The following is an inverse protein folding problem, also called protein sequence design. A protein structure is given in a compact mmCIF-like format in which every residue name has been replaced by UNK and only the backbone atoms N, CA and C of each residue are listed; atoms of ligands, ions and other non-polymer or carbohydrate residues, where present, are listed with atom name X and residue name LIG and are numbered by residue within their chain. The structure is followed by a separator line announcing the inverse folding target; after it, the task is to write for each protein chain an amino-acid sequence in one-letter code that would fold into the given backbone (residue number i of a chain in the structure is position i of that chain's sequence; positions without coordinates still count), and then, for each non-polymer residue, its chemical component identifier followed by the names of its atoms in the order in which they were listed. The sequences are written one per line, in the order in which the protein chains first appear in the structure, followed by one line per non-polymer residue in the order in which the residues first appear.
data_IF_772904862854
#
_entry.id   IF_772904862854
#
_cell.length_a   1.000
_cell.length_b   1.000
_cell.length_c   1.000
_cell.angle_alpha   90.00
_cell.angle_beta   90.00
_cell.angle_gamma   90.00
#
_symmetry.space_group_name_H-M   'P 1'
#
loop_
_entity.id
_entity.type
_entity.pdbx_description
1 polymer ?
#
# COMPACT_ATOMS: atom_id res chain seq x y z
N UNK A 1 -5.80 -27.40 11.57
CA UNK A 1 -6.35 -28.42 12.04
C UNK A 1 -7.04 -27.63 13.01
N UNK A 2 -6.55 -27.76 14.37
CA UNK A 2 -6.87 -27.22 15.64
C UNK A 2 -7.95 -25.36 15.37
N UNK A 3 -7.21 -24.55 14.43
CA UNK A 3 -7.51 -23.48 14.44
C UNK A 3 -9.24 -23.88 13.71
N UNK A 4 -9.53 -24.49 12.99
CA UNK A 4 -10.83 -24.75 12.53
C UNK A 4 -11.98 -24.95 13.45
N UNK A 5 -11.00 -26.14 13.91
CA UNK A 5 -12.35 -26.22 15.42
C UNK A 5 -12.59 -25.23 16.39
N UNK A 6 -11.88 -24.63 17.35
CA UNK A 6 -12.38 -23.33 17.42
C UNK A 6 -13.05 -22.63 16.74
N UNK A 7 -12.65 -21.83 15.94
CA UNK A 7 -13.97 -21.24 14.64
C UNK A 7 -14.57 -21.96 14.54
N UNK A 8 -14.88 -23.08 14.67
CA UNK A 8 -16.69 -23.69 14.41
C UNK A 8 -17.52 -23.95 15.71
N UNK A 9 -16.61 -24.22 16.91
CA UNK A 9 -17.24 -23.96 18.32
C UNK A 9 -17.86 -22.67 18.73
N UNK A 10 -17.20 -21.52 17.98
CA UNK A 10 -17.04 -20.21 18.48
C UNK A 10 -18.77 -19.72 17.35
N UNK A 11 -18.43 -19.85 16.24
CA UNK A 11 -19.95 -19.77 15.42
C UNK A 11 -20.67 -20.75 16.14
N UNK A 12 -20.72 -21.76 16.44
CA UNK A 12 -21.82 -22.49 17.37
C UNK A 12 -22.26 -21.90 18.69
N UNK A 13 -21.12 -21.60 19.36
CA UNK A 13 -21.82 -20.70 21.00
C UNK A 13 -22.43 -18.77 20.56
N UNK A 14 -21.75 -18.59 19.54
CA UNK A 14 -22.47 -17.34 18.85
C UNK A 14 -24.15 -17.35 18.41
N UNK A 15 -24.29 -18.59 17.67
CA UNK A 15 -25.60 -18.73 17.24
C UNK A 15 -26.71 -19.22 18.22
N UNK A 16 -26.38 -19.71 19.43
CA UNK A 16 -27.25 -20.15 20.60
C UNK A 16 -27.96 -19.52 21.65
N UNK A 17 -26.57 -18.38 21.57
CA UNK A 17 -26.94 -17.28 22.85
C UNK A 17 -27.10 -15.81 22.16
N UNK A 18 -27.66 -14.83 21.94
CA UNK A 18 -27.63 -13.55 21.72
C UNK A 18 -26.80 -12.94 22.45
N UNK A 19 -26.17 -13.15 23.87
CA UNK A 19 -25.34 -12.62 25.00
C UNK A 19 -24.12 -13.21 24.32
N UNK A 20 -23.68 -14.78 24.19
CA UNK A 20 -22.52 -14.77 23.41
C UNK A 20 -22.48 -13.92 22.11
N UNK A 21 -23.43 -13.66 21.09
CA UNK A 21 -23.18 -13.12 20.37
C UNK A 21 -22.31 -12.18 20.41
N UNK A 22 -23.17 -11.14 21.60
CA UNK A 22 -22.82 -9.58 22.07
C UNK A 22 -21.10 -9.77 22.29
N UNK A 23 -21.24 -10.56 22.89
CA UNK A 23 -19.46 -10.75 23.85
C UNK A 23 -18.62 -11.11 22.51
N UNK A 24 -19.33 -11.86 21.55
CA UNK A 24 -17.91 -12.21 20.35
C UNK A 24 -17.86 -10.66 19.63
N UNK A 25 -19.18 -10.13 19.36
CA UNK A 25 -19.06 -8.39 18.49
C UNK A 25 -18.11 -7.90 19.24
N UNK A 26 -18.57 -7.60 20.46
CA UNK A 26 -17.70 -6.61 21.23
C UNK A 26 -15.85 -6.80 21.66
N UNK A 27 -16.08 -8.06 21.00
CA UNK A 27 -14.13 -8.52 20.90
C UNK A 27 -13.27 -8.25 19.46
N UNK A 28 -14.30 -8.58 18.82
CA UNK A 28 -14.23 -8.67 17.09
C UNK A 28 -14.10 -6.64 16.39
N UNK A 29 -15.37 -6.28 16.60
CA UNK A 29 -15.53 -5.01 16.48
C UNK A 29 -14.58 -4.00 16.65
N UNK A 30 -13.90 -3.30 17.77
CA UNK A 30 -12.43 -2.70 18.09
C UNK A 30 -11.74 -3.41 17.18
N UNK A 31 -11.67 -4.65 17.07
CA UNK A 31 -10.01 -4.86 16.12
C UNK A 31 -10.55 -4.31 14.47
N UNK A 32 -11.64 -4.60 14.06
CA UNK A 32 -12.35 -4.28 12.86
C UNK A 32 -11.46 -2.94 12.35
N UNK A 33 -12.41 -1.98 13.37
CA UNK A 33 -12.15 -0.56 13.10
C UNK A 33 -10.63 -0.54 13.24
N UNK A 34 -9.96 -0.79 14.01
CA UNK A 34 -8.47 -0.41 13.83
C UNK A 34 -7.69 -1.01 13.22
N UNK A 35 -8.57 -1.83 11.89
CA UNK A 35 -7.13 -2.44 10.94
C UNK A 35 -6.46 -1.64 9.92
N UNK A 36 -7.00 -0.40 9.83
CA UNK A 36 -6.40 0.51 9.05
C UNK A 36 -4.88 1.59 9.61
N UNK A 37 -5.48 2.05 10.79
CA UNK A 37 -4.13 1.96 11.90
C UNK A 37 -3.06 1.05 12.32
N UNK A 38 -3.67 -0.19 11.83
CA UNK A 38 -2.59 -1.08 12.40
C UNK A 38 -1.88 -1.51 10.78
N UNK A 39 -2.51 -1.38 9.45
CA UNK A 39 -2.10 -1.16 8.33
C UNK A 39 -0.93 -0.12 8.63
N UNK A 40 -1.05 1.10 8.42
CA UNK A 40 -0.35 2.50 8.71
C UNK A 40 0.88 2.00 9.22
N UNK A 41 0.71 1.68 10.69
CA UNK A 41 1.41 1.42 11.70
C UNK A 41 2.82 0.38 11.25
N UNK A 42 2.03 -0.52 10.25
CA UNK A 42 2.65 -1.24 9.71
C UNK A 42 3.64 -0.59 8.65
N UNK A 43 3.30 -0.32 8.23
CA UNK A 43 3.66 0.28 6.90
C UNK A 43 4.86 0.89 7.45
N UNK A 44 4.48 1.79 8.48
CA UNK A 44 5.95 2.96 8.73
C UNK A 44 6.69 2.40 9.37
N UNK A 45 6.35 1.42 10.46
CA UNK A 45 7.64 0.29 11.21
C UNK A 45 7.91 -0.19 9.71
N UNK A 46 7.91 -1.09 9.27
CA UNK A 46 8.64 -1.69 7.94
C UNK A 46 9.18 -1.03 6.80
N UNK A 47 8.61 -0.35 6.51
CA UNK A 47 8.97 0.97 5.24
C UNK A 47 9.67 2.17 4.92
N UNK A 48 8.75 2.96 6.40
CA UNK A 48 9.19 4.12 6.65
C UNK A 48 7.73 5.06 6.70
N UNK A 49 8.12 6.30 6.97
CA UNK A 49 7.11 7.21 6.86
C UNK A 49 6.67 7.53 5.33
N UNK A 50 4.98 7.50 5.73
CA UNK A 50 4.80 8.10 4.10
C UNK A 50 4.25 9.55 4.14
N UNK A 51 4.29 9.87 2.49
CA UNK A 51 4.14 11.18 2.34
C UNK A 51 2.69 11.39 1.90
N UNK A 52 2.20 12.69 2.04
CA UNK A 52 1.27 13.04 1.53
C UNK A 52 1.40 13.34 0.30
N UNK A 53 0.47 12.65 -0.67
CA UNK A 53 1.04 12.19 -2.17
C UNK A 53 1.03 13.85 -2.82
N UNK A 54 -0.27 14.82 -3.01
CA UNK A 54 -0.25 15.87 -3.42
C UNK A 54 1.49 17.12 -3.02
N UNK A 55 1.19 17.19 -1.39
CA UNK A 55 2.53 17.63 -1.26
C UNK A 55 3.73 17.40 -1.49
N UNK A 56 4.25 16.24 -1.41
CA UNK A 56 5.38 15.73 -1.60
C UNK A 56 5.51 15.71 -3.18
N UNK A 57 4.94 15.63 -3.92
CA UNK A 57 4.89 16.19 -5.60
C UNK A 57 5.51 17.63 -5.56
N UNK A 58 4.26 18.69 -4.74
CA UNK A 58 4.33 19.78 -4.80
C UNK A 58 6.22 20.42 -4.19
N UNK A 59 6.17 19.80 -3.26
CA UNK A 59 7.20 20.15 -2.27
C UNK A 59 8.79 20.05 -3.25
N UNK A 60 8.83 18.73 -4.07
CA UNK A 60 10.15 18.68 -4.93
C UNK A 60 9.89 19.07 -5.95
N UNK A 61 8.80 19.92 -6.73
CA UNK A 61 8.75 20.67 -7.61
C UNK A 61 9.55 22.45 -7.16
N UNK A 62 9.21 22.66 -5.68
CA UNK A 62 9.98 23.90 -5.10
C UNK A 62 11.03 24.21 -4.53
N UNK A 63 11.41 22.33 -4.37
CA UNK A 63 12.65 22.41 -4.28
C UNK A 63 13.82 22.29 -6.02
N UNK A 64 13.13 21.85 -6.79
CA UNK A 64 13.81 22.31 -8.36
C UNK A 64 13.86 23.73 -8.42
N UNK A 65 12.76 24.42 -8.38
CA UNK A 65 13.20 25.81 -8.67
C UNK A 65 13.70 26.72 -7.39
N UNK A 66 13.62 26.36 -5.53
CA UNK A 66 14.64 26.83 -5.11
C UNK A 66 16.02 26.89 -5.73
N UNK A 67 16.52 25.29 -5.78
CA UNK A 67 17.73 24.96 -6.00
C UNK A 67 18.47 25.14 -7.51
N UNK A 68 17.48 25.51 -8.70
CA UNK A 68 17.73 26.22 -9.65
C UNK A 68 17.94 27.23 -10.38
N UNK A 69 16.60 27.80 -8.96
CA UNK A 69 16.45 29.86 -9.57
C UNK A 69 17.95 30.70 -9.40
N UNK A 70 18.37 30.33 -8.10
CA UNK A 70 19.74 31.78 -8.06
C UNK A 70 21.07 31.34 -9.38
N UNK A 71 20.86 30.34 -10.09
CA UNK A 71 21.61 29.54 -11.12
C UNK A 71 21.48 30.34 -12.69
N UNK A 72 20.06 30.28 -12.61
CA UNK A 72 18.87 30.77 -14.11
C UNK A 72 19.21 32.52 -13.50
N UNK A 73 18.87 33.18 -12.82
CA UNK A 73 18.75 34.85 -12.35
C UNK A 73 19.85 35.02 -13.21
N UNK A 74 21.02 35.08 -12.94
CA UNK A 74 22.13 35.50 -13.74
C UNK A 74 22.35 35.30 -15.06
N UNK A 75 21.85 34.71 -16.07
CA UNK A 75 22.16 34.23 -17.27
C UNK A 75 20.78 35.15 -17.52
N UNK A 76 19.63 35.10 -17.42
CA UNK A 76 18.87 36.33 -17.64
C UNK A 76 19.51 37.57 -17.84
N UNK A 77 20.40 38.29 -17.06
CA UNK A 77 20.73 39.53 -17.07
C UNK A 77 22.06 39.26 -18.16
N UNK A 78 22.54 38.42 -18.98
CA UNK A 78 23.27 38.59 -19.41
C UNK A 78 22.82 39.19 -21.45
N UNK A 79 23.66 39.42 -22.14
CA UNK A 79 23.44 40.45 -22.99
C UNK A 79 22.85 39.05 -24.13
N UNK A 80 21.83 39.69 -24.85
CA UNK A 80 21.38 38.66 -25.83
C UNK A 80 22.73 38.25 -27.03
N UNK A 81 22.54 36.53 -27.17
CA UNK A 81 22.99 36.08 -27.72
C UNK A 81 22.89 35.41 -29.04
N UNK A 82 23.65 35.05 -30.08
CA UNK A 82 22.95 33.42 -31.02
C UNK A 82 24.50 33.12 -31.84
N UNK A 83 24.32 32.05 -32.61
CA UNK A 83 25.32 31.76 -33.17
C UNK A 83 24.78 31.73 -34.16
N UNK A 84 25.86 31.00 -35.80
CA UNK A 84 25.08 30.28 -37.14
C UNK A 84 24.63 28.87 -36.68
N UNK A 85 25.13 28.02 -36.23
CA UNK A 85 24.38 27.24 -35.82
C UNK A 85 23.30 26.85 -34.75
N UNK A 86 23.27 28.05 -34.21
CA UNK A 86 22.06 28.29 -33.60
C UNK A 86 20.43 28.34 -34.55
N UNK A 87 20.98 29.27 -34.97
CA UNK A 87 19.93 29.99 -36.82
C UNK A 87 20.39 28.67 -37.61
N UNK A 88 20.55 28.04 -38.16
CA UNK A 88 20.68 26.46 -38.63
C UNK A 88 19.45 25.86 -38.21
N UNK A 89 19.61 25.20 -36.85
CA UNK A 89 18.89 24.40 -36.28
C UNK A 89 17.22 25.10 -36.52
N UNK A 90 17.10 26.73 -35.78
CA UNK A 90 15.75 26.97 -36.00
C UNK A 90 14.95 27.89 -37.03
N UNK A 91 16.00 27.32 -38.27
CA UNK A 91 15.69 27.77 -39.59
C UNK A 91 15.00 26.07 -39.84
N UNK A 92 14.71 25.20 -39.09
CA UNK A 92 14.06 23.57 -39.76
C UNK A 92 12.82 23.66 -39.42
N UNK A 93 11.95 23.00 -40.10
CA UNK A 93 10.76 22.72 -39.78
C UNK A 93 10.60 22.79 -38.23
N UNK A 94 11.37 21.80 -37.66
CA UNK A 94 11.29 21.54 -35.95
C UNK A 94 11.88 22.48 -35.15
N UNK A 95 12.69 22.77 -35.44
CA UNK A 95 13.15 24.79 -34.83
C UNK A 95 11.99 25.61 -35.23
N UNK A 96 11.53 25.70 -36.44
CA UNK A 96 10.23 26.81 -36.11
C UNK A 96 9.04 26.13 -35.43
N UNK A 97 8.60 25.15 -35.61
CA UNK A 97 7.62 24.40 -34.23
C UNK A 97 8.09 24.51 -32.97
N UNK A 98 9.47 24.61 -32.39
CA UNK A 98 9.88 24.62 -31.02
C UNK A 98 9.68 26.32 -31.32
N UNK A 99 9.48 27.18 -31.58
CA UNK A 99 9.79 28.53 -31.58
C UNK A 99 7.94 28.84 -31.69
N UNK A 100 7.38 28.15 -31.88
CA UNK A 100 5.57 28.56 -32.04
C UNK A 100 5.46 28.29 -30.66
N UNK A 101 5.87 26.79 -30.39
CA UNK A 101 5.11 26.31 -29.29
C UNK A 101 6.09 27.05 -27.63
N UNK A 102 7.42 27.49 -28.36
CA UNK A 102 7.76 28.73 -26.79
C UNK A 102 6.94 29.75 -27.11
N UNK A 103 6.37 30.26 -27.63
CA UNK A 103 5.47 31.81 -27.62
C UNK A 103 4.58 31.23 -26.95
N UNK A 104 3.88 30.03 -27.53
CA UNK A 104 2.41 29.24 -26.52
C UNK A 104 2.93 29.08 -25.41
N UNK A 105 4.28 28.58 -25.19
CA UNK A 105 4.45 28.06 -23.52
C UNK A 105 4.51 29.75 -23.07
N UNK A 106 5.25 30.91 -22.69
CA UNK A 106 5.29 32.07 -22.84
C UNK A 106 3.81 32.53 -22.39
N UNK A 107 3.03 33.09 -23.24
CA UNK A 107 1.72 33.44 -23.36
C UNK A 107 0.90 32.58 -22.06
N UNK A 108 0.89 31.00 -21.89
CA UNK A 108 0.59 30.25 -20.68
C UNK A 108 0.92 30.58 -19.55
N UNK A 109 2.04 30.93 -19.62
CA UNK A 109 3.14 31.26 -18.30
C UNK A 109 2.91 32.77 -18.07
N UNK A 110 2.26 33.66 -18.94
CA UNK A 110 2.25 35.25 -18.86
C UNK A 110 3.40 36.11 -18.71
N UNK A 111 4.54 35.88 -19.62
CA UNK A 111 5.33 35.82 -19.65
C UNK A 111 5.33 37.64 -20.49
N UNK A 112 6.00 38.66 -19.55
CA UNK A 112 5.82 40.05 -19.86
C UNK A 112 5.89 40.32 -21.75
N UNK A 113 4.85 41.23 -21.60
CA UNK A 113 4.86 41.79 -23.07
C UNK A 113 5.85 42.14 -23.96
N UNK A 114 6.52 41.91 -25.33
CA UNK A 114 7.64 42.26 -25.42
C UNK A 114 9.24 41.24 -25.07
N UNK A 115 8.64 40.62 -23.80
CA UNK A 115 9.70 40.14 -23.25
C UNK A 115 10.92 38.56 -24.42
N UNK A 116 9.64 38.31 -24.91
CA UNK A 116 9.66 37.39 -26.53
C UNK A 116 10.53 37.91 -27.67
N UNK A 117 11.38 37.97 -28.10
CA UNK A 117 12.17 38.36 -29.25
C UNK A 117 11.55 37.23 -30.57
N UNK A 118 10.67 36.57 -30.75
CA UNK A 118 9.80 35.94 -31.79
C UNK A 118 8.91 36.32 -32.45
N UNK A 119 8.68 36.64 -33.49
CA UNK A 119 7.32 37.46 -34.08
C UNK A 119 7.38 36.49 -35.70
N UNK A 120 6.56 37.01 -36.50
CA UNK A 120 6.53 36.22 -37.53
C UNK A 120 6.86 37.10 -38.99
N UNK A 121 7.44 36.52 -39.79
CA UNK A 121 7.28 36.69 -40.87
C UNK A 121 5.95 37.21 -41.76
N UNK A 122 6.41 37.62 -42.94
CA UNK A 122 5.13 37.42 -44.25
C UNK A 122 4.62 36.54 -44.48
N UNK A 123 5.19 34.85 -44.36
CA UNK A 123 4.64 33.81 -44.56
C UNK A 123 4.37 33.21 -43.39
N UNK A 124 4.12 33.85 -42.14
CA UNK A 124 3.69 33.63 -41.05
C UNK A 124 4.48 32.60 -40.22
N UNK A 125 5.29 32.64 -40.70
CA UNK A 125 6.47 31.66 -39.99
C UNK A 125 7.33 32.64 -38.77
N UNK A 126 7.72 31.88 -37.68
CA UNK A 126 8.10 32.08 -36.16
C UNK A 126 9.73 32.58 -37.18
N UNK A 127 10.04 33.83 -36.78
CA UNK A 127 11.74 34.84 -36.61
C UNK A 127 11.75 35.15 -35.50
N UNK A 128 13.04 35.51 -35.36
CA UNK A 128 13.48 36.18 -34.36
C UNK A 128 13.46 37.98 -35.02
N UNK A 129 12.98 38.44 -34.07
CA UNK A 129 12.37 40.03 -34.37
C UNK A 129 13.51 41.37 -34.00
N UNK A 130 14.53 40.51 -33.54
CA UNK A 130 15.75 40.98 -32.59
C UNK A 130 17.11 39.79 -31.69
N UNK A 131 18.22 39.91 -31.59
CA UNK A 131 19.37 39.27 -31.60
C UNK A 131 18.33 38.72 -29.76
N UNK A 132 17.99 37.37 -29.79
CA UNK A 132 17.14 36.39 -28.47
C UNK A 132 18.03 36.58 -27.14
N UNK A 133 17.48 36.83 -26.33
CA UNK A 133 17.77 36.58 -24.60
C UNK A 133 17.75 35.30 -24.90
N UNK A 134 18.43 35.16 -23.09
CA UNK A 134 18.10 33.70 -22.51
C UNK A 134 16.97 33.47 -22.47
N UNK A 135 16.06 34.54 -21.93
CA UNK A 135 14.58 33.65 -21.18
C UNK A 135 14.01 33.53 -22.63
N UNK A 136 14.25 33.84 -24.09
CA UNK A 136 13.55 33.66 -25.73
C UNK A 136 14.09 32.09 -25.88
N UNK A 137 15.21 32.41 -25.85
CA UNK A 137 16.32 31.01 -26.29
C UNK A 137 15.86 29.55 -25.35
N UNK A 138 15.69 29.81 -23.86
CA UNK A 138 15.22 28.93 -22.51
C UNK A 138 13.64 28.80 -23.31
N UNK A 139 12.73 29.59 -23.53
CA UNK A 139 11.30 29.06 -24.45
C UNK A 139 11.46 28.30 -25.59
N UNK A 140 12.21 28.73 -25.99
CA UNK A 140 12.50 27.54 -27.45
C UNK A 140 13.01 26.30 -27.31
N UNK A 141 14.09 26.06 -25.98
CA UNK A 141 14.28 24.75 -25.41
C UNK A 141 12.61 24.27 -24.54
N UNK A 142 11.98 24.69 -23.73
CA UNK A 142 11.02 24.08 -23.70
C UNK A 142 9.90 23.82 -24.84
N UNK A 143 9.86 24.40 -25.94
CA UNK A 143 9.26 24.23 -27.11
C UNK A 143 9.80 22.82 -27.78
N UNK A 144 11.48 22.61 -27.82
CA UNK A 144 11.70 21.37 -28.38
C UNK A 144 11.20 20.23 -27.67
N UNK A 145 11.28 20.66 -26.20
CA UNK A 145 10.78 19.05 -25.61
C UNK A 145 9.40 18.84 -24.99
N UNK A 146 8.87 19.88 -25.36
CA UNK A 146 7.23 19.86 -25.90
C UNK A 146 6.81 19.00 -27.31
N UNK A 147 7.52 19.19 -27.87
CA UNK A 147 7.58 18.30 -29.70
C UNK A 147 8.36 17.00 -29.36
N UNK A 148 9.31 16.83 -28.25
CA UNK A 148 9.32 15.48 -28.28
C UNK A 148 8.93 14.79 -27.36
N UNK A 149 8.49 15.21 -26.39
CA UNK A 149 7.18 14.62 -25.56
C UNK A 149 5.87 14.18 -26.16
N UNK A 150 5.80 15.29 -26.88
CA UNK A 150 4.12 14.30 -27.96
C UNK A 150 4.20 13.52 -29.06
N UNK A 151 5.62 13.39 -29.62
CA UNK A 151 5.97 12.63 -30.69
C UNK A 151 6.45 11.38 -29.81
N UNK A 152 7.34 11.26 -28.95
CA UNK A 152 7.70 9.88 -28.22
C UNK A 152 6.27 9.43 -27.51
N UNK A 153 5.24 10.13 -27.03
CA UNK A 153 3.82 9.69 -26.57
C UNK A 153 2.85 9.22 -27.41
N UNK A 154 2.83 9.25 -29.14
CA UNK A 154 2.62 8.71 -29.99
C UNK A 154 3.03 8.23 -30.74
N UNK A 155 4.30 7.58 -30.37
CA UNK A 155 5.21 6.15 -30.49
C UNK A 155 5.74 7.02 -31.99
N UNK A 156 5.37 8.09 -32.27
CA UNK A 156 6.05 8.88 -33.82
C UNK A 156 7.89 8.57 -34.04
N UNK A 157 8.45 8.07 -34.86
CA UNK A 157 9.94 7.67 -35.22
C UNK A 157 10.37 8.87 -35.54
N UNK A 158 9.87 10.02 -35.44
CA UNK A 158 10.50 11.48 -35.61
C UNK A 158 10.94 11.89 -34.29
N UNK A 159 10.50 11.03 -33.07
CA UNK A 159 10.87 11.68 -31.68
C UNK A 159 12.53 11.10 -31.72
N UNK A 160 12.89 10.45 -31.92
CA UNK A 160 14.36 10.15 -32.39
C UNK A 160 15.23 11.07 -33.24
N UNK A 161 14.91 11.83 -33.70
CA UNK A 161 15.25 13.06 -34.57
C UNK A 161 15.25 14.36 -33.90
N UNK A 162 13.83 14.51 -33.38
CA UNK A 162 13.50 15.66 -33.00
C UNK A 162 14.83 15.95 -31.17
N UNK A 163 14.55 14.55 -30.91
CA UNK A 163 15.55 14.44 -29.35
C UNK A 163 17.27 14.71 -29.47
N UNK A 164 17.60 14.38 -30.93
CA UNK A 164 18.53 14.78 -31.37
C UNK A 164 19.05 16.23 -31.86
N UNK A 165 18.12 17.03 -32.47
CA UNK A 165 18.55 18.51 -32.93
C UNK A 165 18.42 18.82 -31.17
N UNK A 166 17.40 18.85 -30.43
CA UNK A 166 17.13 19.15 -28.66
C UNK A 166 18.44 19.18 -28.41
N UNK A 167 19.36 18.15 -28.38
CA UNK A 167 20.77 17.92 -27.44
C UNK A 167 21.59 19.02 -28.50
N UNK A 168 21.66 18.27 -29.37
CA UNK A 168 22.44 19.90 -30.46
C UNK A 168 22.18 21.31 -29.81
N UNK A 169 20.45 21.67 -29.72
CA UNK A 169 20.60 22.75 -29.59
C UNK A 169 20.73 23.47 -28.07
N UNK A 170 20.84 22.06 -26.85
CA UNK A 170 21.17 22.24 -25.93
C UNK A 170 23.06 22.42 -25.78
N UNK A 171 23.55 21.90 -26.24
CA UNK A 171 24.70 22.12 -26.14
C UNK A 171 25.31 23.35 -26.89
N UNK A 172 24.53 23.63 -27.45
CA UNK A 172 25.27 25.52 -28.23
C UNK A 172 24.28 26.48 -27.12
N UNK A 173 23.36 26.14 -26.51
CA UNK A 173 22.97 26.73 -25.60
C UNK A 173 24.10 26.99 -24.33
N UNK A 174 24.46 25.64 -24.27
CA UNK A 174 25.58 25.69 -22.80
C UNK A 174 26.97 26.41 -23.40
N UNK A 175 26.80 26.57 -24.53
CA UNK A 175 28.00 27.50 -25.38
C UNK A 175 27.97 28.94 -25.04
N UNK A 176 26.91 29.16 -25.49
CA UNK A 176 26.35 30.76 -25.21
C UNK A 176 26.55 31.34 -23.79
N UNK A 177 26.09 30.42 -23.15
CA UNK A 177 25.51 30.68 -21.38
C UNK A 177 26.01 30.35 -20.79
N UNK A 178 27.72 30.05 -20.77
CA UNK A 178 28.44 29.20 -19.32
C UNK A 178 27.57 29.67 -18.44
N UNK A 179 27.09 28.25 -17.70
CA UNK A 179 26.46 28.01 -16.40
C UNK A 179 25.19 27.59 -16.65
N UNK A 180 24.33 27.45 -17.50
CA UNK A 180 22.99 26.83 -18.20
C UNK A 180 23.02 25.33 -17.80
N UNK A 181 24.30 24.71 -17.96
CA UNK A 181 24.39 23.30 -17.78
C UNK A 181 24.23 22.76 -16.50
N UNK A 182 24.91 23.66 -15.19
CA UNK A 182 24.93 23.96 -13.77
C UNK A 182 23.50 23.79 -13.88
N UNK A 183 22.80 25.44 -14.15
CA UNK A 183 20.99 25.34 -13.65
C UNK A 183 20.06 24.38 -14.23
N UNK A 184 20.44 23.89 -15.61
CA UNK A 184 19.63 22.92 -15.51
C UNK A 184 19.58 21.34 -14.48
N UNK A 185 21.02 21.42 -14.08
CA UNK A 185 21.79 19.79 -13.44
C UNK A 185 20.74 20.24 -12.26
N UNK A 186 20.68 21.04 -11.88
CA UNK A 186 19.71 21.90 -10.32
C UNK A 186 18.49 21.49 -10.46
N UNK A 187 18.23 22.14 -11.83
CA UNK A 187 16.51 21.69 -11.56
C UNK A 187 16.36 20.04 -11.77
N UNK A 188 17.00 19.31 -12.82
CA UNK A 188 16.56 17.93 -13.71
C UNK A 188 16.72 17.03 -12.05
N UNK A 189 17.37 16.97 -11.51
CA UNK A 189 17.92 16.43 -9.55
C UNK A 189 16.05 16.16 -9.14
N UNK A 190 15.90 17.17 -8.51
CA UNK A 190 14.82 17.16 -8.11
C UNK A 190 13.26 17.06 -8.77
N UNK A 191 13.36 17.25 -9.99
CA UNK A 191 12.17 17.31 -11.00
C UNK A 191 12.58 15.64 -11.43
N UNK A 192 13.59 14.67 -11.52
CA UNK A 192 13.53 13.20 -11.66
C UNK A 192 12.79 12.28 -10.46
N UNK A 193 13.30 13.32 -9.09
CA UNK A 193 12.78 12.73 -8.00
C UNK A 193 11.50 12.55 -7.83
N UNK A 194 10.70 13.60 -8.54
CA UNK A 194 9.16 14.25 -8.51
C UNK A 194 8.47 13.10 -9.67
N UNK A 195 9.25 12.95 -10.74
CA UNK A 195 8.90 11.76 -11.36
C UNK A 195 8.86 10.83 -10.79
N UNK A 196 10.26 9.95 -9.86
CA UNK A 196 10.29 8.56 -9.67
C UNK A 196 9.36 8.48 -8.50
N UNK A 197 9.02 9.31 -7.59
CA UNK A 197 8.02 9.51 -6.64
C UNK A 197 6.79 8.87 -7.19
N UNK A 198 6.05 9.37 -8.59
CA UNK A 198 4.86 9.87 -9.19
C UNK A 198 4.72 8.39 -9.71
N UNK A 199 6.35 7.89 -10.62
CA UNK A 199 6.06 6.28 -10.66
C UNK A 199 6.12 5.49 -9.88
N UNK A 200 6.46 5.71 -8.66
CA UNK A 200 6.01 5.15 -7.47
C UNK A 200 4.47 4.99 -7.14
N UNK A 201 3.55 5.88 -7.00
CA UNK A 201 2.10 6.12 -6.78
C UNK A 201 1.38 5.25 -7.72
N UNK A 202 2.00 5.23 -9.15
CA UNK A 202 1.96 4.15 -9.95
C UNK A 202 1.99 2.70 -10.14
N UNK A 203 2.63 2.36 -9.10
CA UNK A 203 3.71 1.27 -9.51
C UNK A 203 3.24 0.13 -9.21
N UNK A 204 1.74 -0.08 -8.77
CA UNK A 204 0.64 -0.86 -8.71
C UNK A 204 0.05 -1.38 -10.05
N UNK A 205 -0.01 -1.03 -11.00
CA UNK A 205 -0.04 -0.88 -12.23
C UNK A 205 0.88 -2.12 -13.49
N UNK A 206 2.00 -1.71 -12.64
CA UNK A 206 3.03 -2.63 -13.33
C UNK A 206 3.29 -4.06 -12.80
N UNK A 207 3.64 -4.84 -14.03
CA UNK A 207 4.11 -6.11 -13.42
C UNK A 207 4.80 -6.49 -12.87
N UNK A 208 5.06 -7.22 -11.91
CA UNK A 208 6.84 -7.85 -10.86
C UNK A 208 7.57 -7.09 -11.98
N UNK A 209 7.81 -7.81 -13.38
CA UNK A 209 8.80 -8.13 -13.83
C UNK A 209 9.29 -6.72 -14.68
N UNK A 210 7.88 -5.77 -14.73
CA UNK A 210 8.00 -4.78 -14.89
C UNK A 210 8.89 -3.81 -14.42
N UNK A 211 8.26 -3.64 -12.89
CA UNK A 211 8.65 -2.85 -11.75
C UNK A 211 10.23 -3.14 -11.78
N UNK A 212 10.72 -4.85 -11.97
CA UNK A 212 12.29 -4.80 -11.77
C UNK A 212 12.73 -4.39 -12.55
N UNK A 213 12.39 -4.38 -13.53
CA UNK A 213 13.02 -3.46 -15.03
C UNK A 213 12.85 -1.99 -14.65
N UNK A 214 12.08 -1.82 -14.48
CA UNK A 214 11.98 -0.32 -14.17
C UNK A 214 13.20 1.12 -13.20
N UNK A 215 13.43 -0.24 -11.77
CA UNK A 215 14.38 0.29 -11.06
C UNK A 215 15.77 0.02 -11.01
N UNK A 216 15.85 -1.01 -11.68
CA UNK A 216 17.44 -1.91 -12.07
C UNK A 216 18.63 -1.12 -12.15
N UNK A 217 18.40 0.08 -12.43
CA UNK A 217 19.46 1.18 -12.96
C UNK A 217 18.87 2.29 -12.60
N UNK A 218 18.33 2.54 -11.61
CA UNK A 218 17.75 3.91 -10.64
C UNK A 218 18.06 4.28 -9.57
N UNK A 219 19.12 5.32 -9.98
CA UNK A 219 19.93 5.71 -8.67
C UNK A 219 18.98 5.79 -7.60
N UNK A 220 19.79 5.57 -6.05
CA UNK A 220 18.97 5.41 -4.85
C UNK A 220 18.56 6.73 -4.80
N UNK A 221 18.65 8.15 -4.67
CA UNK A 221 17.83 9.60 -4.12
C UNK A 221 16.94 8.86 -4.80
N UNK A 222 16.14 8.64 -6.57
CA UNK A 222 15.01 8.23 -7.24
C UNK A 222 14.72 6.88 -6.89
N UNK A 223 14.98 6.07 -6.42
CA UNK A 223 14.84 4.95 -6.15
C UNK A 223 13.85 4.79 -4.54
N UNK A 224 14.97 6.03 -3.78
CA UNK A 224 13.81 6.44 -2.67
C UNK A 224 12.73 7.35 -2.96
N UNK A 225 12.77 7.93 -3.51
CA UNK A 225 11.36 8.78 -3.98
C UNK A 225 10.04 7.54 -4.43
N UNK A 226 10.62 6.68 -5.47
CA UNK A 226 9.98 5.62 -6.21
C UNK A 226 9.16 4.21 -5.02
N UNK A 227 9.75 4.26 -3.85
CA UNK A 227 9.78 3.46 -2.62
C UNK A 227 8.64 4.36 -1.89
N UNK A 228 9.30 5.83 -1.63
CA UNK A 228 7.79 6.66 -0.46
C UNK A 228 6.77 6.61 -1.44
N UNK A 229 6.44 7.08 -2.79
CA UNK A 229 5.53 7.02 -3.96
C UNK A 229 4.86 5.77 -3.27
N UNK A 230 5.43 4.15 -3.69
CA UNK A 230 4.97 2.93 -3.65
C UNK A 230 3.75 3.14 -1.96
N UNK A 231 5.24 2.84 -1.37
CA UNK A 231 4.47 3.10 0.49
C UNK A 231 3.31 4.16 0.57
N UNK A 232 3.18 5.38 0.34
CA UNK A 232 2.11 6.50 0.09
C UNK A 232 1.00 6.29 -0.40
N UNK A 233 1.18 5.66 -1.74
CA UNK A 233 -0.42 4.93 -2.88
C UNK A 233 -0.70 3.61 -1.53
N UNK A 234 0.08 2.98 -0.94
CA UNK A 234 -0.81 1.86 -0.31
C UNK A 234 -1.51 2.34 0.96
N UNK A 235 -1.27 3.05 1.55
CA UNK A 235 -1.85 3.68 2.83
C UNK A 235 -3.06 4.96 2.20
N UNK A 236 -2.81 5.35 0.66
CA UNK A 236 -3.80 5.83 0.61
C UNK A 236 -5.05 4.83 -0.22
N UNK A 237 -4.68 3.95 -0.73
CA UNK A 237 -5.87 2.67 -0.91
C UNK A 237 -6.24 2.27 0.47
N UNK A 238 -5.65 1.73 1.40
CA UNK A 238 -6.36 1.19 2.41
C UNK A 238 -7.26 2.04 2.93
N UNK A 239 -7.10 3.25 2.72
CA UNK A 239 -8.00 5.19 3.10
C UNK A 239 -9.15 4.96 2.70
N UNK A 240 -9.39 4.12 0.89
CA UNK A 240 -10.74 4.16 0.27
C UNK A 240 -11.30 3.41 0.52
N UNK A 241 -11.04 2.26 1.04
CA UNK A 241 -11.65 0.79 1.03
C UNK A 241 -12.84 1.27 2.25
N UNK A 242 -13.82 0.53 1.85
CA UNK A 242 -15.34 0.68 2.77
C UNK A 242 -14.52 0.20 4.36
N UNK A 243 -15.61 0.62 5.54
CA UNK A 243 -15.14 0.26 6.65
C UNK A 243 -15.73 -1.56 6.74
N UNK A 244 -16.42 -1.71 6.25
CA UNK A 244 -16.72 -3.28 5.99
C UNK A 244 -15.91 -4.52 5.70
N UNK A 245 -14.95 -3.65 4.86
CA UNK A 245 -13.56 -4.54 4.24
C UNK A 245 -12.27 -4.15 4.60
N UNK A 246 -11.61 -5.64 4.49
CA UNK A 246 -10.12 -5.75 5.57
C UNK A 246 -9.69 -4.68 4.25
N UNK A 247 -8.69 -3.35 5.18
CA UNK A 247 -8.04 -3.27 4.09
C UNK A 247 -6.58 -3.29 3.51
N UNK A 248 -6.51 -4.46 4.48
CA UNK A 248 -5.15 -5.60 3.91
C UNK A 248 -4.76 -5.79 2.56
N UNK A 249 -6.53 -6.37 2.42
CA UNK A 249 -6.59 -7.17 1.27
C UNK A 249 -6.61 -6.58 -0.02
N UNK A 250 -6.96 -5.40 -0.20
CA UNK A 250 -6.55 -4.31 -1.01
C UNK A 250 -5.38 -3.64 -1.57
N UNK A 251 -4.43 -3.86 -0.75
CA UNK A 251 -3.10 -3.40 -0.82
C UNK A 251 -2.19 -4.92 -0.97
N UNK A 252 -2.49 -5.89 -0.10
CA UNK A 252 -1.22 -7.33 -0.36
C UNK A 252 -2.05 -8.38 -0.40
N UNK A 253 -3.17 -8.60 -0.81
CA UNK A 253 -3.90 -9.55 -1.03
C UNK A 253 -3.47 -10.78 -2.41
N UNK A 254 -3.30 -9.89 -3.51
CA UNK A 254 -2.53 -10.70 -4.50
C UNK A 254 -1.23 -10.96 -4.48
N UNK A 255 -0.77 -12.42 -5.21
CA UNK A 255 1.03 -12.65 -5.45
C UNK A 255 1.43 -11.85 -6.11
N UNK A 256 0.52 -11.32 -6.86
CA UNK A 256 2.13 -9.89 -7.78
C UNK A 256 2.10 -8.80 -7.00
N UNK A 257 0.94 -8.21 -5.65
CA UNK A 257 1.18 -7.03 -4.72
C UNK A 257 2.35 -7.83 -3.65
N UNK A 258 2.65 -8.94 -3.57
CA UNK A 258 3.54 -9.51 -2.79
C UNK A 258 4.78 -9.45 -3.50
N UNK A 259 4.79 -9.87 -4.59
CA UNK A 259 6.09 -9.96 -5.38
C UNK A 259 6.33 -8.36 -5.77
N UNK A 260 5.92 -7.33 -6.13
CA UNK A 260 6.18 -6.23 -5.99
C UNK A 260 6.91 -5.36 -4.90
N UNK A 261 5.78 -6.19 -3.73
CA UNK A 261 6.72 -5.27 -2.08
C UNK A 261 8.13 -6.21 -2.54
N UNK A 262 8.06 -7.38 -2.35
CA UNK A 262 9.56 -7.82 -2.10
C UNK A 262 10.47 -7.99 -3.35
N UNK A 263 10.54 -6.93 -4.40
CA UNK A 263 11.17 -6.56 -5.38
C UNK A 263 11.44 -5.11 -4.50
N UNK A 264 10.69 -4.23 -4.19
CA UNK A 264 11.13 -3.17 -3.81
C UNK A 264 11.51 -2.68 -2.34
N UNK A 265 11.84 -4.03 -2.03
CA UNK A 265 11.52 -3.69 -0.08
C UNK A 265 12.01 -5.14 0.57
N UNK A 266 13.12 -6.58 -0.52
CA UNK A 266 13.56 -7.60 -0.10
C UNK A 266 13.65 -7.85 1.51
N UNK A 267 14.41 -6.96 2.09
CA UNK A 267 14.33 -6.87 3.47
C UNK A 267 13.20 -6.93 4.71
N UNK A 268 12.61 -6.11 4.47
CA UNK A 268 11.23 -5.39 5.55
C UNK A 268 9.85 -6.16 5.13
N UNK A 269 9.45 -6.63 3.22
CA UNK A 269 8.37 -7.53 2.75
C UNK A 269 7.97 -8.56 3.16
N UNK A 270 8.52 -9.42 3.66
CA UNK A 270 8.36 -10.88 4.69
C UNK A 270 8.00 -10.53 5.71
N UNK A 271 7.87 -9.30 6.69
CA UNK A 271 7.84 -9.28 7.78
C UNK A 271 6.36 -8.41 7.70
N UNK A 272 5.98 -7.72 6.44
CA UNK A 272 4.77 -6.85 6.58
C UNK A 272 3.95 -7.90 5.72
N UNK A 273 4.26 -8.79 4.90
CA UNK A 273 3.28 -9.79 4.41
C UNK A 273 3.10 -10.54 5.73
N UNK A 274 3.92 -11.36 6.32
CA UNK A 274 3.66 -12.37 7.32
C UNK A 274 2.57 -11.40 8.36
N UNK A 275 2.45 -10.01 8.69
CA UNK A 275 1.55 -9.23 9.60
C UNK A 275 0.02 -9.84 8.80
N UNK A 276 -0.09 -9.41 7.41
CA UNK A 276 -1.09 -9.49 6.55
C UNK A 276 -1.62 -10.71 6.76
N UNK A 277 -0.89 -11.99 6.42
CA UNK A 277 -1.30 -13.10 6.31
C UNK A 277 -2.08 -13.70 7.86
N UNK A 278 -1.69 -12.58 9.04
CA UNK A 278 -1.97 -12.71 10.97
C UNK A 278 -2.95 -12.22 10.51
N UNK A 279 -3.62 -10.70 10.07
CA UNK A 279 -4.54 -10.41 10.11
C UNK A 279 -5.79 -10.71 8.70
N UNK A 280 -5.40 -11.42 7.90
CA UNK A 280 -6.53 -11.57 7.03
C UNK A 280 -7.42 -13.46 8.34
N UNK A 281 -6.19 -14.01 8.55
CA UNK A 281 -6.62 -15.03 9.15
C UNK A 281 -7.97 -14.84 10.56
N UNK A 282 -7.59 -13.70 10.87
CA UNK A 282 -8.51 -13.41 11.80
C UNK A 282 -9.83 -12.66 11.46
N UNK A 283 -9.35 -12.23 10.40
CA UNK A 283 -10.66 -11.38 9.31
C UNK A 283 -11.66 -13.05 9.05
N UNK A 284 -10.72 -14.29 8.14
CA UNK A 284 -11.34 -15.11 8.22
C UNK A 284 -12.16 -16.16 9.54
N UNK A 285 -11.74 -15.97 10.67
CA UNK A 285 -12.07 -16.39 11.68
C UNK A 285 -13.41 -15.45 12.15
N UNK A 286 -13.28 -14.24 12.49
CA UNK A 286 -14.57 -13.33 11.87
C UNK A 286 -15.34 -13.52 11.74
N UNK A 287 -15.30 -13.98 10.18
CA UNK A 287 -16.55 -14.26 9.17
C UNK A 287 -17.22 -15.68 9.68
N UNK A 288 -16.33 -16.49 10.40
CA UNK A 288 -16.70 -17.74 10.26
C UNK A 288 -17.44 -17.81 11.87
N UNK A 289 -16.95 -16.85 12.35
CA UNK A 289 -17.69 -16.81 14.12
C UNK A 289 -19.00 -16.74 13.68
N UNK A 290 -19.13 -15.15 13.25
CA UNK A 290 -19.87 -13.85 13.25
C UNK A 290 -21.11 -14.28 11.80
N UNK A 291 -20.04 -14.59 10.83
CA UNK A 291 -21.02 -14.54 9.79
C UNK A 291 -22.25 -15.52 9.59
N UNK A 292 -23.17 -16.06 8.64
CA UNK A 292 -24.29 -16.93 8.41
C UNK A 292 -23.95 -17.90 7.39
N UNK A 293 -23.50 -17.93 6.90
CA UNK A 293 -23.40 -19.24 6.23
C UNK A 293 -23.17 -20.69 6.69
N UNK A 294 -23.93 -21.60 6.46
CA UNK A 294 -23.77 -22.70 6.97
C UNK A 294 -23.12 -23.96 6.52
N UNK A 295 -21.71 -24.12 6.98
CA UNK A 295 -20.61 -24.77 6.76
C UNK A 295 -21.24 -26.82 7.30
N UNK A 296 -20.83 -27.47 6.69
CA UNK A 296 -21.20 -28.81 7.58
C UNK A 296 -20.35 -29.02 8.52
N UNK A 297 -19.10 -28.50 8.86
CA UNK A 297 -18.73 -28.45 10.25
C UNK A 297 -19.17 -27.84 11.53
N UNK A 298 -19.61 -26.60 10.80
CA UNK A 298 -21.10 -25.75 11.69
C UNK A 298 -22.42 -26.67 11.95
N UNK A 299 -23.00 -27.32 11.09
CA UNK A 299 -23.44 -28.24 11.17
C UNK A 299 -23.43 -29.05 12.43
N UNK A 300 -22.42 -29.65 12.08
CA UNK A 300 -21.66 -30.76 13.47
C UNK A 300 -21.79 -30.37 14.23
N UNK A 301 -21.14 -29.38 14.62
CA UNK A 301 -21.23 -28.45 16.10
C UNK A 301 -22.83 -28.36 16.50
N UNK A 302 -23.10 -27.43 15.31
CA UNK A 302 -24.54 -27.86 16.09
C UNK A 302 -25.45 -28.65 16.32
N UNK A 303 -25.22 -29.89 16.28
CA UNK A 303 -25.93 -31.04 16.35
C UNK A 303 -25.40 -31.61 17.42
N UNK A 304 -23.82 -31.42 17.64
CA UNK A 304 -22.78 -31.56 18.70
C UNK A 304 -23.59 -30.69 20.28
N UNK A 305 -23.97 -29.52 19.87
CA UNK A 305 -24.70 -28.95 21.10
C UNK A 305 -25.81 -28.93 21.42
N UNK A 306 -26.70 -29.73 20.39
CA UNK A 306 -27.97 -30.34 20.52
C UNK A 306 -27.72 -31.38 21.85
N UNK A 307 -26.79 -32.27 21.93
CA UNK A 307 -26.50 -33.35 22.99
C UNK A 307 -26.02 -32.79 24.23
N UNK A 308 -26.07 -33.52 25.38
CA UNK A 308 -25.36 -33.10 26.25
C UNK A 308 -23.86 -33.13 26.51
N UNK A 309 -23.14 -33.79 25.94
CA UNK A 309 -21.94 -34.40 24.85
C UNK A 309 -21.22 -33.19 24.84
N UNK A 310 -21.84 -31.92 24.27
CA UNK A 310 -21.38 -31.06 23.62
C UNK A 310 -20.63 -30.15 24.36
N UNK A 311 -20.86 -29.96 26.03
CA UNK A 311 -20.06 -29.14 26.53
C UNK A 311 -18.76 -29.71 26.95
N UNK A 312 -18.81 -30.91 27.23
CA UNK A 312 -17.38 -32.00 27.37
C UNK A 312 -16.77 -32.07 26.52
N UNK A 313 -17.03 -32.28 25.42
CA UNK A 313 -16.56 -32.20 23.80
C UNK A 313 -15.65 -30.69 23.65
N UNK A 314 -16.49 -29.68 24.05
CA UNK A 314 -15.68 -28.52 23.94
C UNK A 314 -14.53 -28.43 24.93
N UNK A 315 -14.50 -28.45 26.19
CA UNK A 315 -14.18 -28.36 26.90
C UNK A 315 -12.48 -29.33 26.92
N UNK A 316 -12.73 -30.90 26.48
CA UNK A 316 -11.88 -32.08 25.92
C UNK A 316 -10.85 -31.28 25.30
N UNK A 317 -11.50 -30.32 23.58
CA UNK A 317 -10.93 -30.00 22.50
C UNK A 317 -9.83 -29.01 23.00
N UNK A 318 -10.52 -27.95 24.29
CA UNK A 318 -9.45 -26.72 24.55
C UNK A 318 -8.52 -27.28 25.62
N UNK A 319 -8.69 -28.48 26.04
CA UNK A 319 -7.95 -28.69 27.02
C UNK A 319 -6.64 -29.84 26.02
N UNK A 320 -6.64 -30.55 25.38
CA UNK A 320 -6.04 -31.44 24.93
C UNK A 320 -5.60 -31.28 23.67
N UNK A 321 -5.97 -30.31 23.00
CA UNK A 321 -5.85 -30.01 21.58
C UNK A 321 -5.71 -31.12 20.24
N UNK A 322 -6.46 -32.04 20.85
CA UNK A 322 -6.74 -33.21 19.90
C UNK A 322 -7.82 -32.64 19.06
N UNK A 323 -7.67 -33.32 17.75
CA UNK A 323 -8.24 -32.65 16.40
C UNK A 323 -10.36 -33.66 16.44
N UNK A 324 -10.83 -32.70 16.42
CA UNK A 324 -12.28 -32.67 16.81
C UNK A 324 -12.77 -34.23 15.73
N UNK A 325 -11.94 -34.66 14.85
CA UNK A 325 -11.86 -35.98 14.16
C UNK A 325 -12.78 -37.11 14.99
N UNK A 326 -12.02 -36.77 16.53
CA UNK A 326 -12.14 -38.08 17.08
C UNK A 326 -13.69 -37.86 18.35
N UNK A 327 -13.77 -37.09 18.60
CA UNK A 327 -15.26 -36.43 18.54
C UNK A 327 -16.63 -36.64 17.69
N UNK A 328 -16.51 -36.96 16.30
CA UNK A 328 -17.48 -37.38 15.27
C UNK A 328 -17.65 -38.98 15.77
N UNK A 329 -17.06 -39.96 16.15
CA UNK A 329 -17.11 -41.15 16.23
C UNK A 329 -18.11 -41.65 17.96
N UNK A 330 -18.36 -40.27 18.27
CA UNK A 330 -19.26 -40.44 19.55
C UNK A 330 -20.55 -40.32 19.46
N UNK A 331 -21.13 -39.25 18.36
CA UNK A 331 -22.17 -38.79 18.32
C UNK A 331 -23.23 -39.69 17.22
N UNK A 332 -22.95 -40.84 16.71
CA UNK A 332 -23.57 -41.47 16.40
C UNK A 332 -24.60 -42.61 17.82
N UNK A 333 -24.15 -42.22 18.41
CA UNK A 333 -25.12 -42.84 20.01
C UNK A 333 -26.60 -42.25 20.51
N UNK A 334 -26.07 -41.34 20.72
CA UNK A 334 -27.41 -40.54 21.34
C UNK A 334 -28.18 -39.37 20.76
N UNK A 335 -29.81 -40.15 21.22
CA UNK A 335 -30.53 -39.52 20.89
C UNK A 335 -31.20 -38.49 21.13
N UNK A 336 -32.66 -37.71 20.60
CA UNK A 336 -32.91 -36.44 20.66
C UNK A 336 -33.39 -36.63 21.98
N UNK A 337 -33.10 -35.03 22.95
CA UNK A 337 -34.12 -34.96 23.82
C UNK A 337 -34.25 -33.35 23.77
N UNK A 338 -35.32 -33.29 24.03
CA UNK A 338 -36.24 -31.23 23.76
C UNK A 338 -35.37 -30.45 25.00
N UNK A 339 -35.05 -31.14 26.30
CA UNK A 339 -34.13 -30.79 26.83
C UNK A 339 -32.31 -30.21 27.19
N UNK A 340 -31.90 -30.67 25.43
CA UNK A 340 -31.08 -30.06 25.48
C UNK A 340 -30.90 -28.73 24.71
N UNK A 341 -32.30 -27.63 24.69
CA UNK A 341 -31.78 -26.59 24.29
C UNK A 341 -31.79 -25.55 25.37
N UNK A 342 -32.20 -25.08 26.04
CA UNK A 342 -32.27 -24.40 27.06
C UNK A 342 -30.63 -24.38 27.93
N UNK A 343 -30.37 -25.81 28.35
CA UNK A 343 -29.16 -26.59 28.51
C UNK A 343 -27.83 -25.78 27.43
N UNK A 344 -28.07 -25.97 26.31
CA UNK A 344 -27.20 -25.42 25.38
C UNK A 344 -26.96 -24.16 25.33
N UNK A 345 -28.12 -22.83 25.66
CA UNK A 345 -27.73 -21.86 25.62
C UNK A 345 -26.91 -21.40 26.91
N UNK A 346 -27.50 -21.75 28.02
CA UNK A 346 -26.70 -21.75 29.55
C UNK A 346 -25.04 -22.04 29.07
N UNK A 347 -24.89 -23.02 28.24
CA UNK A 347 -23.67 -23.50 28.28
C UNK A 347 -22.73 -22.17 27.30
N UNK A 348 -23.01 -22.11 26.02
CA UNK A 348 -23.12 -21.16 25.09
C UNK A 348 -23.18 -20.14 25.67
N UNK A 349 -23.45 -18.99 26.99
CA UNK A 349 -23.22 -17.65 27.49
C UNK A 349 -22.20 -18.21 28.76
N UNK A 350 -22.01 -19.53 29.06
CA UNK A 350 -20.72 -19.26 30.20
C UNK A 350 -19.45 -19.56 29.34
N UNK A 351 -19.11 -20.32 28.06
CA UNK A 351 -18.54 -20.64 27.53
C UNK A 351 -17.84 -19.17 26.73
N UNK A 352 -18.69 -18.20 26.37
CA UNK A 352 -18.68 -16.93 25.77
C UNK A 352 -17.18 -16.30 25.40
N UNK A 353 -17.42 -15.70 27.13
CA UNK A 353 -16.46 -14.86 27.79
C UNK A 353 -14.85 -15.58 28.08
N UNK A 354 -14.88 -17.00 28.17
CA UNK A 354 -13.42 -17.29 28.22
C UNK A 354 -12.86 -17.51 26.72
N UNK A 355 -14.14 -17.79 25.51
CA UNK A 355 -13.84 -18.15 23.79
C UNK A 355 -13.36 -16.99 23.43
N UNK A 356 -13.79 -15.75 23.73
CA UNK A 356 -14.00 -13.99 23.09
C UNK A 356 -12.66 -13.91 24.12
N UNK A 357 -12.26 -13.51 25.11
CA UNK A 357 -11.19 -12.63 25.69
C UNK A 357 -10.00 -12.66 25.01
N UNK A 358 -9.75 -11.24 25.17
CA UNK A 358 -8.97 -10.73 24.24
C UNK A 358 -7.81 -10.36 25.25
N UNK A 359 -7.50 -10.92 26.40
CA UNK A 359 -6.54 -11.37 27.01
C UNK A 359 -6.69 -12.79 27.64
N UNK A 360 -5.65 -13.08 26.85
CA UNK A 360 -5.01 -14.98 26.95
C UNK A 360 -5.00 -15.54 28.17
N UNK A 361 -4.58 -14.76 28.88
CA UNK A 361 -3.81 -14.74 30.49
C UNK A 361 -5.03 -14.80 31.23
N UNK A 362 -6.10 -14.16 31.74
CA UNK A 362 -7.65 -14.11 31.85
C UNK A 362 -8.40 -14.64 31.46
N UNK A 363 -8.67 -15.52 30.05
CA UNK A 363 -9.36 -16.34 29.70
C UNK A 363 -8.56 -17.77 30.55
N UNK A 364 -7.56 -17.86 30.54
CA UNK A 364 -6.84 -19.23 30.91
C UNK A 364 -7.27 -18.80 32.56
N UNK A 365 -7.21 -18.10 33.00
CA UNK A 365 -7.62 -18.24 34.46
C UNK A 365 -8.77 -18.67 34.70
N UNK A 366 -10.23 -17.25 34.55
CA UNK A 366 -11.05 -18.16 33.92
C UNK A 366 -11.66 -19.34 33.58
N UNK A 367 -10.58 -19.95 33.15
CA UNK A 367 -11.40 -21.49 32.89
C UNK A 367 -10.16 -22.24 33.95
N UNK A 368 -9.44 -21.97 34.56
CA UNK A 368 -8.69 -22.14 35.80
C UNK A 368 -9.81 -22.54 36.81
N UNK A 369 -10.56 -21.49 37.16
CA UNK A 369 -11.47 -21.28 38.62
C UNK A 369 -12.68 -22.22 37.98
N UNK A 370 -13.39 -22.62 36.83
CA UNK A 370 -14.41 -22.68 36.74
C UNK A 370 -14.63 -24.24 37.20
N UNK A 371 -15.80 -24.39 37.83
CA UNK A 371 -15.93 -25.74 38.75
C UNK A 371 -15.96 -27.17 37.83
N UNK A 372 -15.60 -26.85 36.27
CA UNK A 372 -15.77 -28.31 35.42
C UNK A 372 -14.12 -28.56 35.47
N UNK A 373 -13.45 -27.37 35.60
CA UNK A 373 -11.84 -27.40 35.42
C UNK A 373 -11.25 -28.43 36.65
N UNK A 374 -12.25 -28.49 37.70
CA UNK A 374 -11.54 -29.10 39.18
C UNK A 374 -11.62 -30.71 38.97
N UNK A 375 -12.97 -31.12 38.29
CA UNK A 375 -13.37 -32.36 38.27
C UNK A 375 -12.71 -33.01 37.44
N UNK A 376 -12.25 -32.26 36.20
CA UNK A 376 -11.19 -33.23 35.27
C UNK A 376 -10.05 -33.22 35.60
N UNK A 377 -9.13 -32.75 36.46
CA UNK A 377 -8.07 -32.65 37.18
C UNK A 377 -8.11 -33.56 38.27
N UNK A 378 -9.53 -34.13 38.61
CA UNK A 378 -9.79 -35.71 39.17
C UNK A 378 -9.25 -36.64 38.62
N UNK A 379 -9.75 -36.75 37.44
CA UNK A 379 -9.80 -38.28 36.46
C UNK A 379 -8.57 -38.19 35.49
N UNK A 380 -8.37 -36.96 35.64
CA UNK A 380 -6.80 -37.12 34.40
C UNK A 380 -5.96 -36.87 35.64
N UNK A 381 -4.99 -38.10 36.38
CA UNK A 381 -3.56 -37.87 37.26
C UNK A 381 -2.41 -36.67 36.70
N UNK A 382 -1.96 -36.58 37.72
CA UNK A 382 -0.32 -35.65 37.73
C UNK A 382 0.37 -35.47 36.48
N UNK A 383 -0.17 -36.72 35.12
CA UNK A 383 1.02 -36.71 34.39
C UNK A 383 -0.05 -35.56 32.94
N UNK A 384 -0.88 -35.20 32.79
CA UNK A 384 -1.72 -34.54 31.95
C UNK A 384 -1.57 -33.09 31.96
N UNK A 385 -1.54 -32.40 33.25
CA UNK A 385 -1.36 -31.20 33.75
C UNK A 385 -0.10 -30.59 32.71
N UNK A 386 0.84 -31.23 32.33
CA UNK A 386 2.53 -30.24 31.80
C UNK A 386 2.39 -30.52 30.49
N UNK A 387 1.45 -31.18 29.70
CA UNK A 387 1.05 -30.98 28.21
C UNK A 387 -0.14 -29.87 27.76
N UNK A 388 -1.13 -29.62 28.94
CA UNK A 388 -1.97 -28.23 28.59
C UNK A 388 -1.43 -27.41 28.92
N UNK A 389 -0.22 -26.69 29.32
CA UNK A 389 0.14 -25.71 29.51
C UNK A 389 1.29 -25.13 28.16
N UNK A 390 1.33 -25.91 27.00
CA UNK A 390 2.19 -25.64 26.20
C UNK A 390 1.46 -25.46 24.75
N UNK A 391 -0.01 -25.24 24.48
CA UNK A 391 -0.90 -25.45 23.79
C UNK A 391 -1.44 -24.20 23.92
N UNK A 392 -1.46 -23.41 24.83
CA UNK A 392 -2.27 -22.13 24.64
C UNK A 392 -1.17 -20.11 24.89
N UNK A 393 0.34 -20.87 24.60
CA UNK A 393 1.15 -19.85 24.32
C UNK A 393 1.72 -19.74 22.89
N UNK A 394 0.23 -20.08 22.10
CA UNK A 394 0.28 -19.12 20.92
C UNK A 394 0.51 -17.81 21.04
N UNK A 395 2.17 -17.05 21.09
CA UNK A 395 1.72 -15.27 21.10
C UNK A 395 0.95 -14.53 20.33
N UNK A 396 -0.24 -14.45 20.92
CA UNK A 396 -0.80 -12.87 21.03
C UNK A 396 0.61 -11.73 21.31
N UNK A 397 1.10 -11.84 20.06
CA UNK A 397 2.32 -10.87 20.42
C UNK A 397 1.63 -9.77 20.85
N UNK A 398 1.76 -9.29 22.43
CA UNK A 398 1.17 -7.90 22.40
C UNK A 398 2.76 -6.85 22.14
N UNK A 399 2.51 -6.66 21.38
CA UNK A 399 3.70 -5.47 21.26
C UNK A 399 3.91 -4.91 22.40
N UNK A 400 4.75 -4.82 23.82
CA UNK A 400 5.01 -3.77 24.56
C UNK A 400 5.31 -2.34 24.18
N UNK A 401 4.85 -1.40 24.26
CA UNK A 401 6.04 -0.55 23.90
C UNK A 401 7.12 0.24 25.14
N UNK A 402 8.11 -0.01 25.01
CA UNK A 402 8.73 1.10 25.36
C UNK A 402 10.10 1.36 24.78
#
# INVERSE_FOLDING_TARGET
DADTGLTALGGAVVRRSPDARNIAINAFEPRAQGQYDRLVGAVERDFGPVANIPQRSEDLIQQARTASRPLYEPLESLPPRTSPALDEMLNTNAGMTAMRNATQIADAQRAPAGSMAIGQDAAGNPVFTATPNFQTLNYVKQGFDRSYETLKRAGDPLAGSINSLRKDYLAEMDNLYPGYAQARAAYAGPAAEREAFQAGVGARNMTPDGLAFAIKDMPEPRLEQFRLGRISDIVDQAGKVKYTANPWNSVVGSPAEQQRLATLFPENAPSFIKQYQLERDIARSQNAILGGSPTAERQLMDQAFQGNLAGDMALDAMTTGAPIKSGLNILGRFGKDELGRIGAEKKAKEIAPVLFDTDAAKAAEAFRKSKKAKKARGIFGRRGARAGASVVSAPIMTSGYE
#
